data_IF_909015339640
#
_entry.id   IF_909015339640
#
_cell.length_a   1.000
_cell.length_b   1.000
_cell.length_c   1.000
_cell.angle_alpha   90.00
_cell.angle_beta   90.00
_cell.angle_gamma   90.00
#
_symmetry.space_group_name_H-M   'P 1'
#
loop_
_entity.id
_entity.type
_entity.pdbx_description
1 polymer ?
#
# COMPACT_ATOMS: atom_id res chain seq x y z
N UNK A 1 30.18 1.02 2.60
CA UNK A 1 28.79 0.66 2.00
C UNK A 1 28.14 1.69 2.03
N UNK A 2 28.11 3.15 1.12
CA UNK A 2 27.04 4.31 1.44
C UNK A 2 25.81 3.67 0.76
N UNK A 3 24.60 3.54 1.78
CA UNK A 3 23.40 3.06 1.43
C UNK A 3 22.38 4.31 0.76
N UNK A 4 22.75 5.56 0.29
CA UNK A 4 22.06 6.19 -0.67
C UNK A 4 22.41 5.72 -1.99
N UNK A 5 22.10 4.74 -2.36
CA UNK A 5 21.84 4.43 -4.13
C UNK A 5 21.29 5.29 -5.29
N UNK A 6 21.52 6.30 -4.28
CA UNK A 6 20.35 7.23 -6.10
C UNK A 6 19.14 7.14 -6.43
N UNK A 7 18.26 6.23 -5.19
CA UNK A 7 16.85 6.13 -5.68
C UNK A 7 15.86 7.21 -5.62
N UNK A 8 16.47 8.65 -5.12
CA UNK A 8 15.50 9.49 -5.18
C UNK A 8 15.92 10.22 -6.30
N UNK A 9 17.02 10.08 -6.65
CA UNK A 9 17.55 11.02 -7.51
C UNK A 9 17.17 10.44 -8.86
N UNK A 10 16.94 9.29 -9.50
CA UNK A 10 17.02 8.32 -10.02
C UNK A 10 15.17 8.90 -10.58
N UNK A 11 14.69 9.02 -9.48
CA UNK A 11 12.88 8.60 -9.64
C UNK A 11 12.61 10.37 -9.71
N UNK A 12 13.33 10.94 -9.04
CA UNK A 12 12.95 12.69 -9.71
C UNK A 12 12.98 12.80 -11.27
N UNK A 13 14.54 12.08 -11.56
CA UNK A 13 14.43 12.43 -13.28
C UNK A 13 13.87 11.52 -13.82
N UNK A 14 13.16 10.32 -13.82
CA UNK A 14 12.10 9.47 -14.21
C UNK A 14 10.66 10.24 -14.19
N UNK A 15 10.85 11.32 -13.09
CA UNK A 15 9.20 12.27 -12.80
C UNK A 15 9.07 13.02 -14.08
N UNK A 16 10.31 14.05 -13.98
CA UNK A 16 10.91 14.79 -14.87
C UNK A 16 10.89 14.39 -15.82
N UNK A 17 11.62 13.45 -16.41
CA UNK A 17 11.60 13.22 -18.07
C UNK A 17 9.84 12.78 -18.60
N UNK A 18 9.07 12.13 -17.68
CA UNK A 18 8.21 11.54 -18.21
C UNK A 18 6.85 12.49 -17.87
N UNK A 19 6.62 13.35 -16.86
CA UNK A 19 5.63 14.02 -16.28
C UNK A 19 5.47 15.30 -16.17
N UNK A 20 6.96 15.91 -16.33
CA UNK A 20 6.80 17.36 -15.91
C UNK A 20 6.85 17.87 -14.81
N UNK A 21 7.61 16.86 -13.77
CA UNK A 21 7.26 17.30 -11.98
C UNK A 21 8.08 17.32 -11.87
N UNK A 22 8.48 17.85 -10.51
CA UNK A 22 9.71 17.36 -9.45
C UNK A 22 9.46 16.61 -8.66
N UNK A 23 9.29 15.50 -8.39
CA UNK A 23 8.66 14.59 -7.19
C UNK A 23 10.01 14.38 -6.17
N UNK A 24 9.73 14.45 -4.88
CA UNK A 24 10.36 13.74 -3.83
C UNK A 24 9.64 12.70 -2.67
N UNK A 25 10.20 12.14 -2.34
CA UNK A 25 8.98 11.19 -0.54
C UNK A 25 8.78 12.25 -0.05
N UNK A 26 7.52 11.77 0.65
CA UNK A 26 6.55 12.59 1.28
C UNK A 26 5.77 11.77 2.60
N UNK A 27 5.86 10.26 1.84
CA UNK A 27 4.92 9.85 2.81
C UNK A 27 5.53 8.20 2.52
N UNK A 28 5.26 7.66 3.65
CA UNK A 28 5.55 5.90 4.16
C UNK A 28 4.57 5.44 4.29
N UNK A 29 3.54 3.92 4.00
CA UNK A 29 2.53 3.08 4.33
C UNK A 29 3.44 2.22 4.71
N UNK A 30 2.99 1.24 5.83
CA UNK A 30 2.94 0.28 6.66
C UNK A 30 2.57 -1.43 5.38
N UNK A 31 3.18 -2.21 5.87
CA UNK A 31 3.09 -3.36 4.67
C UNK A 31 1.54 -3.67 4.87
N UNK A 32 0.95 -3.84 3.63
CA UNK A 32 -0.69 -4.02 3.17
C UNK A 32 -0.89 -5.63 3.69
N UNK A 33 -2.51 -5.14 4.03
CA UNK A 33 -2.74 -7.00 4.36
C UNK A 33 -2.78 -7.69 2.66
N UNK A 34 -2.09 -8.89 2.37
CA UNK A 34 -2.06 -9.28 1.58
C UNK A 34 -3.31 -9.95 0.69
N UNK A 35 -4.66 -10.06 1.30
CA UNK A 35 -5.56 -10.03 0.62
C UNK A 35 -6.81 -9.99 1.90
N UNK A 36 -7.72 -9.52 1.60
CA UNK A 36 -9.46 -9.62 2.51
C UNK A 36 -9.69 -10.74 1.53
N UNK A 37 -10.46 -11.99 1.75
CA UNK A 37 -10.80 -12.80 1.08
C UNK A 37 -12.08 -14.08 1.38
N UNK A 38 -13.02 -14.39 0.45
CA UNK A 38 -14.00 -15.26 0.77
C UNK A 38 -13.31 -16.92 0.39
N UNK A 39 -11.93 -16.69 -0.26
CA UNK A 39 -11.35 -17.80 -0.37
C UNK A 39 -10.12 -17.92 0.31
N UNK A 40 -9.87 -19.14 0.84
CA UNK A 40 -8.66 -19.18 2.24
C UNK A 40 -7.39 -19.39 0.75
N UNK A 41 -6.31 -18.42 1.30
CA UNK A 41 -5.12 -18.69 0.02
C UNK A 41 -3.87 -19.07 0.93
N UNK A 42 -3.21 -20.09 0.87
CA UNK A 42 -2.24 -20.59 1.34
C UNK A 42 -1.02 -20.61 0.43
N UNK A 43 -1.25 -21.57 -0.39
CA UNK A 43 -0.58 -21.88 -1.56
C UNK A 43 -0.58 -21.24 -2.87
N UNK A 44 0.32 -21.64 -3.91
CA UNK A 44 0.41 -21.03 -5.29
C UNK A 44 -1.10 -21.57 -5.58
N UNK A 45 -1.16 -22.78 -5.63
CA UNK A 45 -2.49 -23.46 -6.18
C UNK A 45 -3.40 -22.86 -6.00
N UNK A 46 -3.81 -22.27 -4.55
CA UNK A 46 -5.22 -21.75 -3.87
C UNK A 46 -5.46 -20.34 -5.10
N UNK A 47 -4.18 -19.45 -5.80
CA UNK A 47 -3.94 -18.43 -6.18
C UNK A 47 -5.08 -19.16 -7.52
N UNK A 48 -4.86 -19.83 -8.25
CA UNK A 48 -5.56 -20.37 -9.70
C UNK A 48 -6.73 -20.28 -9.59
N UNK A 49 -6.82 -19.09 -10.82
CA UNK A 49 -8.59 -18.99 -10.90
C UNK A 49 -8.93 -17.87 -9.74
N UNK A 50 -8.32 -17.77 -8.92
CA UNK A 50 -8.81 -16.75 -8.12
C UNK A 50 -9.19 -14.97 -8.20
N UNK A 51 -10.45 -15.09 -8.35
CA UNK A 51 -10.65 -13.73 -9.13
C UNK A 51 -10.64 -12.02 -7.73
N UNK A 52 -9.01 -11.50 -8.32
CA UNK A 52 -8.44 -10.85 -7.41
C UNK A 52 -8.98 -9.60 -7.54
N UNK A 53 -9.45 -8.86 -7.00
CA UNK A 53 -9.18 -7.16 -7.28
C UNK A 53 -7.88 -6.89 -6.94
N UNK A 54 -7.31 -6.29 -7.89
CA UNK A 54 -5.74 -5.68 -7.82
C UNK A 54 -5.21 -4.37 -8.30
N UNK A 55 -4.13 -4.18 -8.35
CA UNK A 55 -3.78 -2.96 -9.05
C UNK A 55 -2.23 -2.78 -9.21
N UNK A 56 -1.78 -1.57 -10.56
CA UNK A 56 -0.44 -1.68 -10.11
C UNK A 56 0.65 -3.23 -11.06
N UNK A 57 1.55 -2.93 -10.72
CA UNK A 57 2.68 -4.09 -11.01
C UNK A 57 2.23 -5.36 -10.72
N UNK A 58 1.67 -5.30 -9.73
CA UNK A 58 1.48 -6.44 -8.98
C UNK A 58 0.08 -7.48 -9.80
N UNK A 59 -0.90 -6.55 -10.56
CA UNK A 59 -1.88 -7.16 -11.18
C UNK A 59 -1.31 -8.15 -11.95
N UNK A 60 -0.50 -7.75 -12.95
CA UNK A 60 0.73 -8.20 -14.01
C UNK A 60 1.29 -9.78 -12.88
N UNK A 61 2.17 -9.39 -12.26
CA UNK A 61 2.42 -10.50 -11.45
C UNK A 61 1.32 -11.66 -10.84
N UNK A 62 0.45 -11.44 -10.17
CA UNK A 62 -0.79 -12.21 -9.68
C UNK A 62 -1.11 -12.91 -11.31
N UNK A 63 -1.79 -12.34 -11.99
CA UNK A 63 -2.39 -12.88 -13.30
C UNK A 63 -1.23 -14.35 -13.83
N UNK A 64 0.16 -13.71 -13.83
CA UNK A 64 1.42 -14.81 -13.98
C UNK A 64 1.30 -15.84 -13.32
N UNK A 65 0.92 -15.60 -11.94
CA UNK A 65 0.73 -16.20 -10.53
C UNK A 65 -0.97 -17.45 -11.05
N UNK A 66 -1.67 -17.04 -11.81
CA UNK A 66 -2.62 -18.11 -12.14
C UNK A 66 -4.03 -16.94 -11.68
N UNK A 67 -4.17 -16.05 -11.02
CA UNK A 67 -5.19 -14.88 -10.41
C UNK A 67 -5.66 -14.50 -11.80
N UNK A 68 -7.23 -14.39 -11.75
CA UNK A 68 -8.34 -13.40 -12.58
C UNK A 68 -7.81 -12.17 -12.40
N UNK A 69 -6.83 -11.36 -12.48
CA UNK A 69 -7.15 -10.07 -12.19
C UNK A 69 -7.98 -8.93 -12.19
N UNK A 70 -8.89 -8.20 -11.06
CA UNK A 70 -9.85 -7.26 -11.75
C UNK A 70 -9.46 -5.65 -11.45
N UNK A 71 -9.63 -4.98 -12.25
CA UNK A 71 -9.00 -3.73 -11.36
C UNK A 71 -10.59 -2.74 -11.61
N UNK A 72 -10.61 -1.87 -10.54
CA UNK A 72 -11.89 -1.53 -9.95
C UNK A 72 -11.77 -0.39 -8.55
N UNK A 73 -12.34 0.80 -8.29
CA UNK A 73 -12.13 1.57 -7.69
C UNK A 73 -12.69 1.37 -6.15
N UNK A 74 -12.17 2.01 -5.54
CA UNK A 74 -12.03 1.36 -3.90
C UNK A 74 -13.08 1.50 -3.41
N UNK A 75 -14.41 2.18 -3.45
CA UNK A 75 -15.84 2.47 -3.25
C UNK A 75 -16.51 1.23 -3.76
N UNK A 76 -16.04 0.84 -4.97
CA UNK A 76 -17.11 -0.61 -5.31
C UNK A 76 -16.62 -1.65 -4.67
N UNK A 77 -15.22 -1.99 -3.90
CA UNK A 77 -14.52 -3.26 -3.45
C UNK A 77 -15.26 -4.13 -2.53
N UNK A 78 -16.00 -3.30 -1.40
CA UNK A 78 -17.04 -3.90 -0.40
C UNK A 78 -18.12 -4.19 -1.32
N UNK A 79 -18.26 -3.61 -2.04
CA UNK A 79 -20.26 -4.50 -2.45
C UNK A 79 -20.07 -5.65 -3.57
N UNK A 80 -18.47 -5.63 -4.27
CA UNK A 80 -18.06 -6.62 -5.22
C UNK A 80 -17.80 -7.96 -4.48
N UNK A 81 -16.93 -7.73 -3.31
CA UNK A 81 -17.31 -8.92 -2.50
C UNK A 81 -18.17 -9.30 -1.74
N UNK A 82 -18.91 -8.78 -1.25
CA UNK A 82 -20.21 -8.85 -0.76
C UNK A 82 -21.43 -9.69 -1.67
N UNK A 83 -21.29 -9.48 -3.31
CA UNK A 83 -21.88 -9.82 -4.07
C UNK A 83 -21.34 -10.87 -5.08
N UNK A 84 -19.90 -11.33 -4.08
CA UNK A 84 -19.19 -11.89 -4.90
C UNK A 84 -19.10 -12.27 -6.32
N UNK A 85 -18.71 -11.27 -6.84
CA UNK A 85 -18.33 -10.71 -8.03
C UNK A 85 -16.05 -10.82 -8.07
N UNK A 86 -15.76 -10.56 -7.10
CA UNK A 86 -14.55 -11.03 -6.17
C UNK A 86 -14.34 -11.83 -5.60
N UNK A 87 -13.48 -12.91 -5.43
CA UNK A 87 -13.25 -13.66 -4.25
C UNK A 87 -12.36 -12.75 -3.20
N UNK A 88 -11.18 -11.92 -3.86
CA UNK A 88 -10.57 -11.13 -2.80
C UNK A 88 -9.85 -10.39 -3.31
N UNK A 89 -9.48 -9.32 -2.26
CA UNK A 89 -9.16 -8.22 -2.60
C UNK A 89 -7.31 -7.43 -1.94
N UNK A 90 -7.03 -6.68 -2.56
CA UNK A 90 -5.64 -6.33 -1.86
C UNK A 90 -6.15 -4.77 -2.12
N UNK A 91 -5.55 -3.87 -0.98
CA UNK A 91 -6.20 -2.38 -0.92
C UNK A 91 -5.29 -1.17 -0.37
N UNK A 92 -4.18 -2.08 0.84
CA UNK A 92 -4.02 -1.00 1.86
C UNK A 92 -3.54 -1.55 3.28
N UNK A 93 -2.87 -0.88 3.68
CA UNK A 93 -2.25 -1.45 5.42
C UNK A 93 -3.75 -1.69 6.16
N UNK A 94 -3.31 -2.29 7.18
CA UNK A 94 -4.34 -2.55 8.34
C UNK A 94 -5.21 -1.73 8.87
N UNK A 95 -4.54 -0.42 8.83
CA UNK A 95 -5.03 1.05 9.50
C UNK A 95 -5.73 1.35 8.51
N UNK A 96 -5.83 1.53 7.05
CA UNK A 96 -6.29 1.94 5.94
C UNK A 96 -7.51 0.87 6.00
N UNK A 97 -7.76 -0.37 5.52
CA UNK A 97 -8.56 -1.34 5.60
C UNK A 97 -9.62 -0.96 6.58
N UNK A 98 -9.41 -0.83 7.74
CA UNK A 98 -10.59 -0.72 8.28
C UNK A 98 -11.65 0.07 8.77
N UNK A 99 -11.24 1.29 7.64
CA UNK A 99 -12.75 2.13 7.91
C UNK A 99 -12.76 1.86 6.42
N UNK A 100 -12.51 0.98 5.89
CA UNK A 100 -12.94 0.51 4.26
C UNK A 100 -14.61 -1.00 4.57
N UNK A 101 -14.76 -1.35 5.68
CA UNK A 101 -15.39 -2.52 6.46
C UNK A 101 -15.17 -3.86 5.66
N UNK A 102 -14.02 -4.12 4.71
CA UNK A 102 -13.78 -5.20 3.95
C UNK A 102 -13.96 -6.08 4.47
N UNK A 103 -13.46 -6.65 6.30
CA UNK A 103 -13.30 -7.50 7.25
C UNK A 103 -14.84 -7.98 7.53
N UNK A 104 -16.13 -7.52 7.14
CA UNK A 104 -17.24 -7.59 7.40
C UNK A 104 -17.55 -8.64 6.31
N UNK A 105 -17.33 -8.42 4.81
CA UNK A 105 -18.17 -9.25 3.84
C UNK A 105 -16.60 -10.05 3.50
N UNK A 106 -15.38 -10.42 3.93
CA UNK A 106 -14.82 -11.35 3.23
C UNK A 106 -14.37 -12.07 4.99
N UNK A 107 -13.97 -13.41 4.62
CA UNK A 107 -14.06 -14.14 5.73
C UNK A 107 -12.37 -14.22 6.46
N UNK A 108 -11.83 -14.30 5.05
CA UNK A 108 -10.07 -14.41 5.89
C UNK A 108 -9.55 -12.72 6.03
N UNK A 109 -8.73 -12.67 6.49
CA UNK A 109 -7.27 -11.57 6.41
C UNK A 109 -6.14 -11.99 6.26
N UNK A 110 -5.76 -12.05 4.87
CA UNK A 110 -4.23 -12.85 4.99
C UNK A 110 -3.04 -11.85 5.07
N UNK A 111 -1.95 -12.54 5.73
CA UNK A 111 -0.77 -11.73 6.04
C UNK A 111 0.41 -12.38 6.20
N UNK A 112 1.82 -11.75 5.75
CA UNK A 112 1.89 -11.01 5.47
C UNK A 112 1.84 -9.78 3.76
N UNK A 113 1.63 -8.82 3.59
CA UNK A 113 1.40 -8.22 2.34
C UNK A 113 2.85 -8.49 1.52
N UNK A 114 3.32 -9.74 0.52
CA UNK A 114 4.33 -9.72 0.52
C UNK A 114 4.10 -9.04 -1.05
N UNK A 115 3.17 -8.27 -1.59
CA UNK A 115 3.31 -7.47 -2.87
C UNK A 115 3.20 -6.24 -2.73
N UNK A 116 3.14 -6.03 -1.56
CA UNK A 116 3.52 -4.38 -1.26
C UNK A 116 3.66 -4.39 0.11
N UNK A 117 5.42 -4.88 0.54
CA UNK A 117 5.60 -4.31 1.95
C UNK A 117 6.20 -3.33 2.33
N UNK A 118 6.07 -2.20 1.92
CA UNK A 118 5.97 -0.45 2.33
C UNK A 118 5.47 -0.05 0.79
N UNK A 119 4.40 1.26 1.24
CA UNK A 119 4.21 2.00 0.30
C UNK A 119 4.37 3.42 0.32
N UNK A 120 5.85 3.64 -0.91
CA UNK A 120 5.94 4.59 -1.48
C UNK A 120 5.20 5.81 -1.65
N UNK A 121 5.14 7.12 -0.90
CA UNK A 121 4.36 8.25 -1.62
C UNK A 121 5.15 9.26 -2.03
N UNK A 122 4.99 10.16 -2.94
CA UNK A 122 5.76 11.16 -3.65
C UNK A 122 4.73 12.55 -3.47
N UNK A 123 5.58 13.81 -3.01
CA UNK A 123 4.79 14.79 -3.45
C UNK A 123 5.51 15.65 -4.99
N UNK A 124 4.58 16.05 -5.44
CA UNK A 124 4.79 16.31 -6.83
C UNK A 124 4.25 17.67 -7.08
N UNK A 125 5.23 18.75 -7.40
CA UNK A 125 5.16 19.93 -7.72
C UNK A 125 5.98 19.90 -9.10
N UNK A 126 4.63 20.96 -9.94
CA UNK A 126 5.17 20.86 -11.51
C UNK A 126 6.35 22.02 -11.77
N UNK A 127 7.48 21.05 -12.78
CA UNK A 127 8.61 21.50 -12.87
C UNK A 127 8.74 23.30 -13.66
N UNK A 128 7.95 23.91 -13.86
CA UNK A 128 8.12 25.38 -14.10
C UNK A 128 7.92 25.62 -12.79
N UNK A 129 6.72 25.44 -12.22
CA UNK A 129 6.81 26.42 -10.87
C UNK A 129 7.72 26.18 -9.97
N UNK A 130 8.38 24.66 -9.67
CA UNK A 130 9.20 24.32 -8.72
C UNK A 130 10.99 25.36 -9.17
N UNK A 131 11.15 25.89 -10.67
CA UNK A 131 11.93 26.62 -10.90
C UNK A 131 12.08 27.86 -10.49
N UNK A 132 10.62 28.45 -10.14
CA UNK A 132 10.62 29.58 -9.94
C UNK A 132 10.95 30.13 -8.71
N UNK A 133 10.14 29.39 -7.79
CA UNK A 133 11.07 28.93 -6.41
C UNK A 133 12.42 29.27 -5.82
N UNK A 134 12.66 29.80 -5.08
CA UNK A 134 14.05 30.11 -4.48
C UNK A 134 14.40 28.79 -3.86
N UNK A 135 15.76 29.02 -3.66
CA UNK A 135 16.91 27.37 -3.80
C UNK A 135 16.04 27.36 -2.10
N UNK A 136 16.05 28.31 -1.04
CA UNK A 136 15.67 28.13 0.30
C UNK A 136 14.15 27.51 0.30
N UNK A 137 13.40 27.77 -0.41
CA UNK A 137 11.81 27.08 -0.91
C UNK A 137 12.02 25.94 -1.28
N UNK A 138 12.92 25.87 -1.65
CA UNK A 138 12.96 24.33 -2.90
C UNK A 138 13.37 23.18 -1.60
N UNK A 139 14.24 23.32 -1.35
CA UNK A 139 15.24 23.21 0.21
C UNK A 139 13.96 22.74 1.13
N UNK A 140 13.23 23.28 2.12
CA UNK A 140 12.25 24.06 2.79
C UNK A 140 11.00 22.42 2.29
N UNK A 141 10.29 22.93 1.22
CA UNK A 141 9.54 21.68 0.17
C UNK A 141 10.05 20.23 0.91
N UNK A 142 11.65 20.00 0.53
CA UNK A 142 12.36 18.75 0.52
C UNK A 142 12.48 17.79 1.84
N UNK A 143 12.83 19.33 2.65
CA UNK A 143 12.87 18.90 4.27
C UNK A 143 11.29 18.30 4.85
N UNK A 144 10.25 19.27 4.87
CA UNK A 144 8.81 18.78 4.78
C UNK A 144 8.57 17.92 4.80
N UNK A 145 9.23 17.52 3.02
CA UNK A 145 9.03 16.12 2.66
C UNK A 145 9.41 14.81 3.48
N UNK A 146 10.50 14.59 3.48
CA UNK A 146 11.61 14.14 4.55
C UNK A 146 11.13 13.68 5.91
N UNK A 147 10.57 15.21 6.63
CA UNK A 147 9.94 15.00 8.17
C UNK A 147 8.46 14.27 7.85
N UNK A 148 7.65 14.54 7.12
CA UNK A 148 6.67 13.32 6.85
C UNK A 148 6.66 11.81 6.56
N UNK A 149 8.07 11.73 5.39
CA UNK A 149 8.07 10.40 6.01
C UNK A 149 8.88 9.88 7.34
N UNK A 150 9.17 10.05 8.06
CA UNK A 150 9.42 10.04 9.20
C UNK A 150 8.53 10.11 10.12
N UNK A 151 7.61 10.67 10.35
CA UNK A 151 6.51 10.68 11.12
C UNK A 151 5.21 9.46 10.54
N UNK A 152 5.12 9.57 9.39
CA UNK A 152 4.65 8.56 8.39
C UNK A 152 4.96 7.15 9.01
N UNK A 153 6.25 7.15 8.86
CA UNK A 153 6.89 5.44 9.15
C UNK A 153 6.47 5.66 11.04
N UNK A 154 7.27 6.16 11.52
CA UNK A 154 6.37 6.15 13.08
C UNK A 154 5.29 5.95 13.40
N UNK A 155 4.03 6.21 12.45
CA UNK A 155 2.67 6.59 12.58
C UNK A 155 2.27 4.39 12.44
N UNK A 156 2.61 4.41 11.39
CA UNK A 156 2.64 3.19 10.40
C UNK A 156 3.64 2.02 11.45
N UNK A 157 4.49 2.22 12.12
CA UNK A 157 5.21 1.65 12.64
C UNK A 157 4.66 0.63 13.80
N UNK A 158 3.93 2.01 15.09
CA UNK A 158 3.37 1.89 16.34
C UNK A 158 2.30 1.14 15.88
N UNK A 159 1.26 1.55 15.02
CA UNK A 159 -0.26 1.18 15.35
C UNK A 159 0.19 -0.51 14.47
N UNK A 160 0.52 -0.87 13.81
CA UNK A 160 0.79 -2.39 13.50
C UNK A 160 1.25 -3.27 14.97
N UNK A 161 2.14 -2.39 15.43
CA UNK A 161 2.18 -3.17 16.80
C UNK A 161 1.06 -3.41 17.85
N UNK A 162 0.48 -2.44 17.66
CA UNK A 162 -0.91 -2.30 18.82
C UNK A 162 -1.98 -2.79 18.05
N UNK A 163 -2.35 -3.22 17.12
CA UNK A 163 -2.99 -3.90 16.67
C UNK A 163 -3.07 -5.37 16.93
N UNK A 164 -1.77 -5.87 16.68
CA UNK A 164 -1.17 -7.25 16.54
C UNK A 164 -1.11 -7.38 18.08
N UNK A 165 -1.32 -6.67 19.10
CA UNK A 165 -0.75 -6.81 20.34
C UNK A 165 -2.36 -6.66 20.81
N UNK A 166 -3.66 -6.08 20.37
CA UNK A 166 -4.82 -6.45 20.69
C UNK A 166 -5.53 -7.54 20.12
N UNK A 167 -5.17 -8.30 19.18
CA UNK A 167 -5.48 -9.69 18.81
C UNK A 167 -4.89 -10.94 19.45
N UNK A 168 -3.46 -10.56 19.74
CA UNK A 168 -2.72 -11.16 20.83
C UNK A 168 -3.82 -11.33 22.56
N UNK A 169 -3.90 -10.29 22.83
CA UNK A 169 -5.12 -10.29 24.00
C UNK A 169 -6.22 -10.51 24.10
N UNK A 170 -7.08 -10.03 22.52
CA UNK A 170 -8.27 -11.28 22.25
C UNK A 170 -8.02 -13.13 22.73
N UNK A 171 -7.23 -13.27 21.50
CA UNK A 171 -6.86 -14.63 21.67
C UNK A 171 -6.43 -15.31 22.94
N UNK A 172 -5.92 -14.61 23.98
CA UNK A 172 -5.18 -14.96 25.59
C UNK A 172 -6.75 -14.85 26.38
N UNK A 173 -7.84 -14.74 26.41
CA UNK A 173 -8.75 -14.23 26.83
C UNK A 173 -10.41 -15.13 26.34
N UNK A 174 -10.31 -16.02 25.73
CA UNK A 174 -11.02 -17.09 25.22
C UNK A 174 -10.52 -18.52 25.75
N UNK A 175 -9.70 -18.28 26.76
CA UNK A 175 -8.65 -19.51 27.19
C UNK A 175 -9.51 -19.65 28.64
N UNK A 176 -10.11 -19.28 29.22
CA UNK A 176 -10.76 -19.53 30.70
C UNK A 176 -12.46 -19.49 30.54
#
# INVERSE_FOLDING_TARGET
MDVRRGGVELYEEYRRDVFDVVAFPCAILGTEIFLHSNKRVETLEDFQGLRLRTSGAWSELASRLGASTVVMAGGDIYSALERGVIDAAEWGSPEMNQPTGFQEVAQYVILPGVHQSGGFLECQVNEDTWNELSEDDQDMLRLAGKLSVFETWLASSLLTWMLIRHCLMALTRSSI
#
